data_IF_883870445937
#
_entry.id   IF_883870445937
#
_cell.length_a   1.000
_cell.length_b   1.000
_cell.length_c   1.000
_cell.angle_alpha   90.00
_cell.angle_beta   90.00
_cell.angle_gamma   90.00
#
_symmetry.space_group_name_H-M   'P 1'
#
loop_
_entity.id
_entity.type
_entity.pdbx_description
1 polymer ?
#
# COMPACT_ATOMS: atom_id res chain seq x y z
N UNK A 1 -22.95 -37.12 24.02
CA UNK A 1 -22.16 -36.33 23.85
C UNK A 1 -21.75 -35.39 22.30
N UNK A 2 -21.64 -34.74 22.02
CA UNK A 2 -21.15 -33.69 21.11
C UNK A 2 -22.40 -32.45 20.61
N UNK A 3 -22.44 -31.73 21.16
CA UNK A 3 -22.96 -30.24 20.91
C UNK A 3 -22.10 -29.55 19.77
N UNK A 4 -22.83 -29.94 18.15
CA UNK A 4 -22.10 -29.10 17.18
C UNK A 4 -22.27 -27.74 17.46
N UNK A 5 -20.96 -26.76 17.99
CA UNK A 5 -21.27 -25.63 18.31
C UNK A 5 -21.73 -24.99 17.14
N UNK A 6 -22.42 -24.25 16.85
CA UNK A 6 -23.22 -23.12 15.98
C UNK A 6 -21.80 -22.01 15.83
N UNK A 7 -21.82 -21.93 14.94
CA UNK A 7 -20.84 -20.80 14.14
C UNK A 7 -21.68 -19.79 13.87
N UNK A 8 -21.62 -19.22 15.17
CA UNK A 8 -22.56 -17.69 14.69
C UNK A 8 -21.89 -16.92 13.33
N UNK A 9 -22.44 -16.76 12.58
CA UNK A 9 -22.43 -15.96 11.65
C UNK A 9 -21.89 -14.25 11.64
N UNK A 10 -20.04 -14.17 12.12
CA UNK A 10 -19.79 -12.70 12.21
C UNK A 10 -20.56 -12.21 10.74
N UNK A 11 -21.51 -11.42 11.05
CA UNK A 11 -21.99 -10.38 9.97
C UNK A 11 -20.18 -9.09 9.54
N UNK A 12 -19.96 -9.29 8.42
CA UNK A 12 -18.63 -8.42 8.51
C UNK A 12 -19.21 -7.09 8.71
N UNK A 13 -18.00 -7.09 9.42
CA UNK A 13 -18.05 -5.29 10.16
C UNK A 13 -18.40 -4.41 8.96
N UNK A 14 -19.41 -3.33 8.43
CA UNK A 14 -19.01 -2.48 7.26
C UNK A 14 -17.73 -2.35 6.79
N UNK A 15 -17.72 -1.85 5.86
CA UNK A 15 -16.90 -1.59 4.94
C UNK A 15 -16.17 0.09 5.53
N UNK A 16 -14.71 0.04 5.83
CA UNK A 16 -14.39 1.70 6.27
C UNK A 16 -13.59 1.68 5.30
N UNK A 17 -13.77 3.47 4.55
CA UNK A 17 -13.08 3.79 3.66
C UNK A 17 -12.00 4.73 4.44
N UNK A 18 -10.39 4.57 4.04
CA UNK A 18 -9.66 5.35 4.05
C UNK A 18 -9.17 5.94 3.21
N UNK A 19 -9.28 7.15 3.33
CA UNK A 19 -9.09 8.48 2.70
C UNK A 19 -6.93 8.61 2.64
N UNK A 20 -6.84 9.51 1.52
CA UNK A 20 -5.51 9.97 1.57
C UNK A 20 -4.79 10.23 2.96
N UNK A 21 -5.69 11.40 3.58
CA UNK A 21 -5.08 11.91 4.73
C UNK A 21 -5.34 10.79 6.22
N UNK A 22 -6.28 10.04 5.64
CA UNK A 22 -6.14 8.34 6.94
C UNK A 22 -5.14 7.28 6.08
N UNK A 23 -4.63 7.55 5.10
CA UNK A 23 -3.30 6.67 5.01
C UNK A 23 -2.04 7.01 5.43
N UNK A 24 -2.22 8.70 5.38
CA UNK A 24 -0.84 9.22 5.94
C UNK A 24 -0.77 8.97 7.48
N UNK A 25 -1.89 9.29 8.27
CA UNK A 25 -1.91 8.57 9.60
C UNK A 25 -1.97 7.73 10.00
N UNK A 26 -2.45 6.74 9.55
CA UNK A 26 -2.11 4.93 9.55
C UNK A 26 -0.49 4.96 9.83
N UNK A 27 -0.20 5.14 8.32
CA UNK A 27 1.50 5.14 8.68
C UNK A 27 2.30 5.66 9.87
N UNK A 28 1.75 7.00 9.89
CA UNK A 28 2.64 7.61 11.29
C UNK A 28 2.33 6.88 12.22
N UNK A 29 1.41 6.52 12.36
CA UNK A 29 0.48 5.74 14.13
C UNK A 29 1.55 4.52 14.08
N UNK A 30 1.48 3.63 13.18
CA UNK A 30 2.36 2.69 12.75
C UNK A 30 3.81 2.55 13.20
N UNK A 31 4.20 3.69 12.61
CA UNK A 31 5.84 3.92 12.77
C UNK A 31 6.00 4.89 13.94
N UNK A 32 5.30 5.51 14.81
CA UNK A 32 5.11 5.38 16.36
C UNK A 32 5.19 4.63 17.20
N UNK A 33 4.61 3.93 16.93
CA UNK A 33 4.32 2.19 17.87
C UNK A 33 5.65 1.51 17.54
N UNK A 34 6.76 1.58 16.91
CA UNK A 34 7.46 0.96 16.37
C UNK A 34 7.32 -0.10 15.35
N UNK A 35 6.27 -0.49 14.88
CA UNK A 35 6.13 -0.80 13.56
C UNK A 35 7.39 -0.29 12.34
N UNK A 36 7.73 -1.72 11.97
CA UNK A 36 8.62 -1.26 10.44
C UNK A 36 7.53 -1.43 9.38
N UNK A 37 7.29 -0.29 9.22
CA UNK A 37 6.66 -0.14 7.70
C UNK A 37 6.92 -0.44 6.27
N UNK A 38 6.63 -1.36 5.70
CA UNK A 38 6.68 -1.62 4.30
C UNK A 38 5.72 -0.74 3.26
N UNK A 39 6.13 -0.59 2.46
CA UNK A 39 5.46 0.01 1.28
C UNK A 39 5.89 0.91 0.12
N UNK A 40 5.25 0.62 -1.03
CA UNK A 40 5.40 1.39 -2.30
C UNK A 40 6.48 2.31 -2.15
N UNK A 41 7.57 2.19 -2.94
CA UNK A 41 8.79 3.83 -2.61
C UNK A 41 9.03 3.59 -4.00
N UNK A 42 9.54 5.32 -4.12
CA UNK A 42 9.95 5.56 -5.47
C UNK A 42 11.90 5.64 -5.34
N UNK A 43 12.53 4.16 -5.95
CA UNK A 43 13.96 3.91 -5.48
C UNK A 43 14.35 4.12 -7.08
N UNK A 44 15.32 4.69 -7.60
CA UNK A 44 16.68 4.07 -8.68
C UNK A 44 15.66 4.01 -10.14
N UNK A 45 15.08 4.91 -10.44
CA UNK A 45 13.64 5.11 -11.22
C UNK A 45 12.85 3.64 -11.78
N UNK A 46 12.45 2.86 -10.30
CA UNK A 46 11.82 2.18 -10.05
C UNK A 46 10.51 2.69 -8.91
N UNK A 47 9.77 1.55 -8.62
CA UNK A 47 8.99 1.71 -7.32
C UNK A 47 8.57 0.13 -7.35
N UNK A 48 9.45 0.77 -5.78
CA UNK A 48 9.99 -1.36 -5.19
C UNK A 48 9.47 -0.96 -3.55
N UNK A 49 9.05 -1.98 -2.60
CA UNK A 49 8.79 -2.25 -1.59
C UNK A 49 9.86 -2.04 -0.49
N UNK A 50 9.79 -1.02 0.03
CA UNK A 50 10.92 -0.50 0.92
C UNK A 50 10.24 0.13 2.33
N UNK A 51 11.09 0.18 3.16
CA UNK A 51 10.62 0.67 4.49
C UNK A 51 10.52 2.02 4.68
N UNK A 52 9.11 2.74 4.98
CA UNK A 52 9.13 4.05 5.09
C UNK A 52 9.20 4.53 6.06
N UNK A 53 9.88 5.75 5.87
CA UNK A 53 10.26 6.29 6.95
C UNK A 53 9.34 7.56 7.66
N UNK A 54 8.40 7.81 6.28
CA UNK A 54 6.99 8.55 6.76
C UNK A 54 6.31 8.31 5.24
N UNK A 55 4.75 8.76 5.54
CA UNK A 55 3.96 8.60 4.63
C UNK A 55 4.18 9.35 3.38
N UNK A 56 4.56 10.26 3.28
CA UNK A 56 5.52 10.99 2.09
C UNK A 56 6.64 10.16 1.25
N UNK A 57 7.04 9.25 1.51
CA UNK A 57 8.00 8.29 0.76
C UNK A 57 7.23 7.59 -0.12
N UNK A 58 5.85 7.82 -0.07
CA UNK A 58 4.56 7.08 -0.87
C UNK A 58 4.67 7.69 -2.05
N UNK A 59 4.69 6.64 -3.48
CA UNK A 59 4.67 7.25 -4.90
C UNK A 59 3.96 7.85 -5.51
N UNK A 60 3.56 9.38 -4.56
CA UNK A 60 2.09 9.99 -5.01
C UNK A 60 2.10 10.39 -6.36
N UNK A 61 1.15 10.20 -6.95
CA UNK A 61 1.20 10.64 -8.59
C UNK A 61 2.11 9.79 -9.66
N UNK A 62 2.52 8.90 -9.11
CA UNK A 62 3.41 8.27 -9.68
C UNK A 62 2.84 6.99 -10.58
N UNK A 63 3.07 6.68 -11.76
CA UNK A 63 2.66 5.05 -12.28
C UNK A 63 3.53 4.63 -12.80
N UNK A 64 3.55 3.45 -13.49
CA UNK A 64 4.51 2.90 -14.58
C UNK A 64 3.89 2.17 -15.41
N UNK A 65 4.50 2.64 -17.02
CA UNK A 65 3.98 1.80 -17.83
C UNK A 65 5.32 0.71 -18.04
N UNK A 66 4.62 -0.23 -18.55
CA UNK A 66 4.79 -1.83 -18.30
C UNK A 66 5.10 -2.39 -19.77
N UNK A 67 6.12 -3.10 -20.58
CA UNK A 67 5.73 -3.77 -21.57
C UNK A 67 6.74 -4.88 -21.46
N UNK A 68 7.18 -6.04 -22.09
CA UNK A 68 8.14 -6.84 -22.44
C UNK A 68 9.57 -5.89 -22.54
N UNK A 69 10.46 -6.29 -21.42
CA UNK A 69 11.21 -6.13 -20.93
C UNK A 69 11.69 -4.30 -21.27
N UNK A 70 10.42 -3.93 -20.52
CA UNK A 70 10.70 -2.84 -20.39
C UNK A 70 9.52 -1.99 -19.23
N UNK A 71 10.19 -1.22 -17.95
CA UNK A 71 9.51 -0.64 -16.83
C UNK A 71 10.17 0.68 -17.24
N UNK A 72 8.90 1.29 -17.17
CA UNK A 72 9.06 3.36 -16.97
C UNK A 72 8.07 3.87 -16.12
N UNK A 73 8.81 4.92 -14.98
CA UNK A 73 7.82 5.81 -14.25
C UNK A 73 7.43 6.66 -15.24
N UNK A 74 5.99 6.83 -14.99
CA UNK A 74 5.25 8.04 -15.46
C UNK A 74 5.11 8.55 -14.78
N UNK A 75 4.87 10.16 -14.76
CA UNK A 75 3.68 11.09 -13.83
C UNK A 75 2.22 10.98 -14.27
N UNK A 76 1.31 10.94 -12.97
CA UNK A 76 0.01 11.18 -13.36
C UNK A 76 -0.70 12.61 -13.13
N UNK A 77 -1.58 12.50 -13.49
CA UNK A 77 -2.25 14.07 -12.91
C UNK A 77 -3.51 14.15 -12.40
N UNK A 78 -3.09 12.66 -11.14
CA UNK A 78 -3.68 12.72 -9.77
C UNK A 78 -2.63 11.75 -8.82
N UNK A 79 -3.50 11.74 -7.60
CA UNK A 79 -2.52 11.83 -6.27
C UNK A 79 -2.37 10.29 -5.70
N UNK A 80 -3.17 9.55 -6.86
CA UNK A 80 -2.78 8.18 -6.31
C UNK A 80 -1.52 7.43 -5.95
N UNK A 81 -1.50 6.77 -4.95
CA UNK A 81 0.05 6.33 -4.33
C UNK A 81 -0.08 4.75 -4.52
N UNK A 82 -1.34 4.05 -4.76
CA UNK A 82 -1.01 2.44 -5.30
C UNK A 82 -1.32 2.39 -6.92
N UNK A 83 -1.33 3.23 -7.85
CA UNK A 83 -1.80 3.13 -9.35
C UNK A 83 -0.20 2.63 -10.14
N UNK A 84 0.54 1.46 -9.47
CA UNK A 84 1.35 1.11 -9.84
C UNK A 84 1.65 -0.71 -9.81
N UNK A 85 2.23 -0.89 -10.32
CA UNK A 85 3.17 -2.30 -9.99
C UNK A 85 3.93 -2.19 -9.34
N UNK A 86 4.56 -3.03 -8.57
CA UNK A 86 6.09 -3.60 -8.17
C UNK A 86 6.57 -3.68 -9.30
N UNK A 87 7.84 -3.14 -9.60
CA UNK A 87 9.12 -3.93 -10.68
C UNK A 87 9.02 -5.38 -10.37
N UNK A 88 9.84 -6.48 -11.56
CA UNK A 88 10.44 -7.96 -10.87
C UNK A 88 11.42 -7.75 -10.18
N UNK A 89 11.17 -7.95 -8.85
CA UNK A 89 12.28 -8.42 -7.92
C UNK A 89 12.55 -9.71 -8.32
N UNK A 90 13.90 -9.53 -8.70
CA UNK A 90 14.78 -10.56 -9.35
C UNK A 90 16.19 -10.86 -7.87
#
# INVERSE_FOLDING_TARGET
MNQRSDVASEDPAPAVILDVAGLKRLVDVLIERGHRVIGPTLRDNAIVLAELESAEDLPCGWGVDVGPGHYRLRRRDDDAVFAHSAGPQS
#
